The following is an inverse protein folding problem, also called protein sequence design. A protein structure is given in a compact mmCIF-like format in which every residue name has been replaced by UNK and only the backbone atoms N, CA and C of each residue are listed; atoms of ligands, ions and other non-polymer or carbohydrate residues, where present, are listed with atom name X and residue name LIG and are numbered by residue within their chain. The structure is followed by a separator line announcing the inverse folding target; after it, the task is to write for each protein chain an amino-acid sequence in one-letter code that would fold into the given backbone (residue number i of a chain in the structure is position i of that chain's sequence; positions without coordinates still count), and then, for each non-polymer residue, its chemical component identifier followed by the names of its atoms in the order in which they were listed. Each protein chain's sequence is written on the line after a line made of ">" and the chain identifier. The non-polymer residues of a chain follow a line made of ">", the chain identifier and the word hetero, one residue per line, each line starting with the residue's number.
data_IF_311030231636
#
_entry.id   IF_311030231636
#
_cell.length_a   1.000
_cell.length_b   1.000
_cell.length_c   1.000
_cell.angle_alpha   90.00
_cell.angle_beta   90.00
_cell.angle_gamma   90.00
#
_symmetry.space_group_name_H-M   'P 1'
#
loop_
_entity.id
_entity.type
_entity.pdbx_description
1 polymer ?
#
# COMPACT_ATOMS: atom_id res chain seq x y z
N UNK A 1 -4.78 -3.43 -4.01
CA UNK A 1 -4.51 -2.44 -4.55
C UNK A 1 -3.38 -3.11 -5.57
N UNK A 2 -3.22 -2.57 -6.87
CA UNK A 2 -2.30 -2.62 -7.94
C UNK A 2 -1.28 -1.74 -7.69
N UNK A 3 -0.06 -1.90 -7.89
CA UNK A 3 0.80 -0.57 -7.89
C UNK A 3 0.78 0.35 -6.75
N UNK A 4 1.88 0.92 -6.41
CA UNK A 4 2.09 1.94 -5.17
C UNK A 4 3.57 2.93 -5.64
N UNK A 5 2.62 3.67 -6.83
CA UNK A 5 3.43 4.53 -7.51
C UNK A 5 3.56 5.43 -6.43
N UNK A 6 4.14 6.79 -7.29
CA UNK A 6 4.31 8.09 -6.54
C UNK A 6 2.76 9.04 -5.57
N UNK A 7 3.05 8.86 -4.81
CA UNK A 7 1.95 9.74 -3.85
C UNK A 7 0.77 8.44 -3.80
N UNK A 8 0.79 7.41 -4.05
CA UNK A 8 -0.78 6.48 -3.91
C UNK A 8 -0.93 6.60 -2.32
N UNK A 9 -0.61 6.41 -1.54
CA UNK A 9 -1.29 6.75 -0.59
C UNK A 9 -1.76 7.83 0.01
N UNK A 10 -1.51 8.84 -0.55
CA UNK A 10 -1.88 10.66 -0.27
C UNK A 10 -2.89 9.95 -1.22
N UNK A 11 -2.94 9.55 -2.46
CA UNK A 11 -3.93 9.65 -3.24
C UNK A 11 -5.29 8.58 -2.87
N UNK A 12 -4.93 7.65 -2.40
CA UNK A 12 -5.93 6.80 -1.76
C UNK A 12 -6.68 7.45 -0.59
N UNK A 13 -6.08 8.34 0.32
CA UNK A 13 -6.42 9.10 1.55
C UNK A 13 -7.62 10.03 1.15
N UNK A 14 -6.73 11.16 -0.12
CA UNK A 14 -8.08 11.75 -0.90
C UNK A 14 -8.96 11.57 -1.89
N UNK A 15 -9.10 10.21 -2.18
CA UNK A 15 -10.32 8.87 -2.47
C UNK A 15 -11.34 8.86 -1.27
N UNK A 16 -10.79 9.09 -0.05
CA UNK A 16 -11.78 9.06 0.86
C UNK A 16 -11.52 7.38 1.63
N UNK A 17 -10.76 6.77 0.98
CA UNK A 17 -9.99 5.24 1.85
C UNK A 17 -8.80 5.47 2.08
N UNK A 18 -8.52 4.23 3.31
CA UNK A 18 -7.26 4.16 4.41
C UNK A 18 -6.55 2.77 3.85
N UNK A 19 -5.16 3.36 4.44
CA UNK A 19 -4.37 2.24 3.97
C UNK A 19 -4.54 1.26 4.57
N UNK A 20 -5.19 1.08 6.13
CA UNK A 20 -5.51 0.12 6.88
C UNK A 20 -6.43 -0.92 6.34
N UNK A 21 -7.86 -0.36 4.83
CA UNK A 21 -8.36 -0.92 4.56
C UNK A 21 -7.92 -1.94 3.29
N UNK A 22 -6.69 -2.11 2.74
CA UNK A 22 -5.84 -2.17 1.61
C UNK A 22 -5.74 -3.46 2.28
N UNK A 23 -6.20 -4.78 2.27
CA UNK A 23 -5.61 -6.33 2.57
C UNK A 23 -3.96 -6.75 2.12
N UNK A 24 -4.56 -6.54 0.41
CA UNK A 24 -3.34 -6.94 -0.90
C UNK A 24 -2.68 -5.74 -1.61
N UNK A 25 -1.72 -5.74 -1.73
CA UNK A 25 -0.99 -5.09 -2.74
C UNK A 25 -0.45 -5.86 -3.64
N UNK A 26 -0.26 -5.82 -4.85
CA UNK A 26 -0.03 -6.86 -6.14
C UNK A 26 1.10 -5.31 -7.10
N UNK A 27 2.59 -5.89 -7.28
CA UNK A 27 2.80 -4.97 -7.91
C UNK A 27 2.96 -5.81 -9.33
N UNK A 28 3.06 -4.66 -10.39
CA UNK A 28 2.91 -5.49 -12.14
C UNK A 28 4.43 -5.72 -12.34
N UNK A 29 5.23 -4.76 -12.00
CA UNK A 29 6.90 -4.91 -12.14
C UNK A 29 7.64 -3.48 -10.59
N UNK A 30 8.92 -4.06 -11.14
CA UNK A 30 9.91 -3.23 -9.79
C UNK A 30 10.67 -1.98 -10.72
N UNK A 31 9.31 -1.24 -11.34
CA UNK A 31 10.20 0.02 -11.66
C UNK A 31 9.70 0.99 -10.65
N UNK A 32 10.29 2.08 -10.39
CA UNK A 32 9.92 3.31 -9.58
C UNK A 32 8.55 3.99 -9.44
N UNK A 33 7.88 4.10 -10.71
CA UNK A 33 6.83 4.54 -10.82
C UNK A 33 5.45 3.38 -10.50
N UNK A 34 5.93 1.77 -9.93
CA UNK A 34 5.08 1.51 -9.60
C UNK A 34 5.09 0.93 -8.20
N UNK A 35 6.34 1.43 -7.05
CA UNK A 35 6.43 0.71 -5.97
C UNK A 35 7.05 2.12 -4.95
N UNK A 36 7.78 3.18 -5.49
CA UNK A 36 8.43 4.19 -4.55
C UNK A 36 7.55 4.31 -3.49
N UNK A 37 6.32 4.45 -3.05
CA UNK A 37 5.34 5.04 -2.38
C UNK A 37 4.66 3.82 -1.45
N UNK A 38 5.87 2.16 -1.91
CA UNK A 38 4.96 1.60 -0.97
C UNK A 38 5.89 1.69 0.30
N UNK A 39 6.72 2.51 0.99
CA UNK A 39 7.34 2.18 2.52
C UNK A 39 6.40 3.54 3.15
N UNK A 40 5.69 4.72 2.34
CA UNK A 40 5.05 5.35 3.07
C UNK A 40 3.91 4.49 3.41
N UNK A 41 3.08 3.61 2.16
CA UNK A 41 1.95 3.05 2.55
C UNK A 41 1.79 2.24 3.80
N UNK A 42 3.14 1.07 3.74
CA UNK A 42 3.00 0.30 4.61
C UNK A 42 3.20 0.66 6.29
N UNK A 43 4.38 1.65 6.25
CA UNK A 43 4.31 2.47 7.71
C UNK A 43 2.76 3.26 8.06
N UNK A 44 2.22 3.80 7.19
CA UNK A 44 0.71 4.30 7.15
C UNK A 44 -0.19 3.14 7.68
N UNK A 45 -0.33 1.79 7.17
CA UNK A 45 -0.87 0.61 7.16
C UNK A 45 -0.64 0.10 8.33
N UNK A 46 0.66 0.07 9.17
CA UNK A 46 1.45 -0.56 10.49
C UNK A 46 0.67 0.45 11.40
N UNK A 47 0.98 2.02 11.47
CA UNK A 47 0.67 2.88 12.92
C UNK A 47 -1.03 2.97 13.20
N UNK A 48 -1.40 2.82 11.80
CA UNK A 48 -3.43 2.87 11.80
C UNK A 48 -3.56 1.49 12.49
N UNK A 49 -3.11 0.79 12.05
CA UNK A 49 -3.55 -0.79 12.09
C UNK A 49 -3.84 -1.50 13.78
N UNK A 50 -3.31 -0.90 14.16
CA UNK A 50 -2.53 -1.63 15.90
C UNK A 50 -3.91 -2.22 16.53
N UNK A 51 -5.46 -2.07 15.49
CA UNK A 51 -6.59 -2.23 16.62
C UNK A 51 -7.55 -3.92 15.71
N UNK A 52 -6.88 -3.97 14.63
CA UNK A 52 -7.17 -5.40 13.83
C UNK A 52 -5.31 -5.83 13.29
N UNK A 53 -5.40 -6.91 13.48
CA UNK A 53 -3.96 -7.88 13.23
C UNK A 53 -4.74 -8.58 12.67
N UNK A 54 -5.02 -8.57 11.11
CA UNK A 54 -5.23 -8.88 9.60
C UNK A 54 -3.84 -9.70 8.85
N UNK A 55 -4.22 -10.49 8.67
CA UNK A 55 -3.04 -11.14 7.35
C UNK A 55 -2.90 -10.36 6.44
N UNK A 56 -1.89 -9.54 6.26
CA UNK A 56 -1.47 -8.99 4.78
C UNK A 56 -0.31 -9.76 4.85
N UNK A 57 -0.80 -8.88 3.07
CA UNK A 57 0.10 -9.70 1.71
C UNK A 57 0.79 -8.95 0.89
N UNK A 58 1.65 -8.31 0.51
CA UNK A 58 1.82 -7.87 -0.65
C UNK A 58 2.93 -8.99 -1.62
N UNK A 59 2.70 -8.74 -2.84
CA UNK A 59 3.30 -10.07 -3.88
C UNK A 59 3.60 -9.64 -5.35
N UNK A 60 4.49 -9.70 -5.75
CA UNK A 60 4.96 -8.94 -7.13
C UNK A 60 6.13 -10.08 -7.94
N UNK A 61 6.18 -9.88 -9.34
CA UNK A 61 7.67 -10.80 -9.86
C UNK A 61 8.52 -10.16 -9.12
N UNK A 62 9.38 -11.86 -9.51
CA UNK A 62 10.49 -11.47 -8.86
C UNK A 62 11.91 -10.76 -9.40
#
# INVERSE_FOLDING_TARGET
>A
MFDCGPAATHKLVKAGLYPTQVDNLFFTHHHFDHNIDYPCFLLCHWDQGLAKAKNWMSTGPI
#
